data_IF_506412128061
#
_entry.id   IF_506412128061
#
_cell.length_a   1.000
_cell.length_b   1.000
_cell.length_c   1.000
_cell.angle_alpha   90.00
_cell.angle_beta   90.00
_cell.angle_gamma   90.00
#
_symmetry.space_group_name_H-M   'P 1'
#
loop_
_entity.id
_entity.type
_entity.pdbx_description
1 polymer ?
#
# COMPACT_ATOMS: atom_id res chain seq x y z
N UNK A 1 19.42 1.41 14.91
CA UNK A 1 19.43 0.18 13.64
C UNK A 1 18.86 -0.98 13.66
N UNK A 2 18.29 -1.67 12.80
CA UNK A 2 17.85 -2.38 13.46
C UNK A 2 17.01 -3.51 11.94
N UNK A 3 17.99 -4.83 11.97
CA UNK A 3 17.23 -5.72 10.81
C UNK A 3 16.07 -6.27 10.42
N UNK A 4 15.14 -6.58 9.48
CA UNK A 4 13.65 -6.85 10.17
C UNK A 4 13.84 -7.44 8.29
N UNK A 5 13.43 -8.92 8.99
CA UNK A 5 13.18 -10.20 8.00
C UNK A 5 11.58 -9.86 7.59
N UNK A 6 11.09 -9.58 6.32
CA UNK A 6 9.75 -9.85 6.61
C UNK A 6 9.02 -10.75 5.19
N UNK A 7 8.39 -11.23 5.68
CA UNK A 7 7.85 -12.18 4.38
C UNK A 7 6.23 -12.06 4.43
N UNK A 8 5.86 -11.75 2.98
CA UNK A 8 4.43 -11.30 2.36
C UNK A 8 3.66 -12.96 1.63
N UNK A 9 3.24 -13.83 1.77
CA UNK A 9 2.77 -14.95 1.06
C UNK A 9 1.13 -14.27 0.60
N UNK A 10 0.68 -14.35 -0.26
CA UNK A 10 -0.90 -14.12 -1.05
C UNK A 10 -0.49 -15.57 -1.83
N UNK A 11 -2.29 -16.71 -1.15
CA UNK A 11 -2.75 -17.79 -1.90
C UNK A 11 -3.43 -17.72 -2.34
N UNK A 12 -4.64 -17.93 -3.97
CA UNK A 12 -5.75 -18.51 -4.42
C UNK A 12 -5.61 -19.64 -4.40
N UNK A 13 -6.88 -20.18 -4.02
CA UNK A 13 -7.36 -21.65 -4.37
C UNK A 13 -8.41 -21.09 -5.95
N UNK A 14 -8.33 -22.11 -6.36
CA UNK A 14 -10.08 -22.56 -7.38
C UNK A 14 -10.08 -23.63 -7.59
N UNK A 15 -11.61 -24.05 -7.72
CA UNK A 15 -11.96 -25.43 -7.52
C UNK A 15 -11.40 -26.22 -8.64
N UNK A 16 -10.76 -25.33 -9.94
CA UNK A 16 -10.39 -26.07 -10.78
C UNK A 16 -8.89 -25.35 -11.70
N UNK A 17 -8.61 -25.91 -12.16
CA UNK A 17 -7.07 -24.84 -12.91
C UNK A 17 -7.75 -24.19 -13.58
N UNK A 18 -7.19 -22.81 -13.27
CA UNK A 18 -7.29 -21.55 -14.61
C UNK A 18 -6.00 -20.99 -14.89
N UNK A 19 -6.45 -20.51 -16.03
CA UNK A 19 -5.05 -19.60 -16.56
C UNK A 19 -5.31 -18.07 -15.87
N UNK A 20 -4.17 -17.91 -16.02
CA UNK A 20 -3.99 -16.71 -15.24
C UNK A 20 -3.09 -15.53 -16.11
N UNK A 21 -3.46 -14.03 -15.85
CA UNK A 21 -3.50 -13.46 -16.79
C UNK A 21 -2.35 -12.63 -16.13
N UNK A 22 -1.38 -11.63 -16.79
CA UNK A 22 -0.08 -11.27 -16.64
C UNK A 22 -1.15 -10.38 -14.81
N UNK A 23 0.42 -10.09 -13.96
CA UNK A 23 0.22 -9.95 -12.46
C UNK A 23 1.23 -8.70 -12.72
N UNK A 24 0.48 -7.90 -12.04
CA UNK A 24 1.33 -6.55 -11.65
C UNK A 24 1.69 -6.16 -10.06
N UNK A 25 2.77 -6.47 -9.54
CA UNK A 25 3.16 -7.18 -8.45
C UNK A 25 4.30 -5.66 -8.25
N UNK A 26 3.79 -5.30 -6.87
CA UNK A 26 4.98 -4.17 -6.18
C UNK A 26 4.93 -4.33 -4.77
N UNK A 27 5.89 -5.58 -4.35
CA UNK A 27 6.00 -6.05 -3.35
C UNK A 27 7.90 -5.43 -2.76
N UNK A 28 8.39 -4.90 -3.93
CA UNK A 28 10.11 -4.61 -3.44
C UNK A 28 9.84 -3.12 -3.28
N UNK A 29 9.86 -2.86 -2.00
CA UNK A 29 10.61 -1.86 -1.33
C UNK A 29 11.31 -0.62 -1.77
N UNK A 30 10.98 0.61 -1.95
CA UNK A 30 11.87 1.66 -2.16
C UNK A 30 13.26 1.73 -1.09
N UNK A 31 14.74 2.07 -1.43
CA UNK A 31 15.59 1.80 -0.35
C UNK A 31 15.19 3.99 -0.38
N UNK A 32 15.64 4.66 1.19
CA UNK A 32 15.57 5.41 1.61
C UNK A 32 16.60 5.70 2.78
N UNK A 33 16.80 7.05 3.14
CA UNK A 33 17.58 7.47 4.10
C UNK A 33 17.67 6.92 5.49
N UNK A 34 16.67 6.45 5.65
CA UNK A 34 16.22 5.28 6.97
C UNK A 34 15.91 4.10 6.59
N UNK A 35 16.01 3.73 5.49
CA UNK A 35 15.84 2.00 5.20
C UNK A 35 16.82 1.47 3.77
N UNK A 36 17.15 0.87 4.09
CA UNK A 36 18.10 -0.03 3.55
C UNK A 36 18.04 -1.59 3.06
N UNK A 37 17.45 -2.02 1.90
CA UNK A 37 17.59 -3.23 1.38
C UNK A 37 18.29 -4.18 1.02
N UNK A 38 18.43 -5.00 2.19
CA UNK A 38 19.72 -5.80 1.95
C UNK A 38 19.47 -6.98 1.23
N UNK A 39 18.10 -7.68 1.13
CA UNK A 39 17.91 -9.20 0.09
C UNK A 39 16.75 -8.68 0.08
N UNK A 40 16.06 -9.22 -1.34
CA UNK A 40 14.87 -9.29 -1.44
C UNK A 40 14.36 -10.56 -2.45
N UNK A 41 13.68 -11.47 -2.74
CA UNK A 41 12.98 -12.45 -3.19
C UNK A 41 11.87 -12.40 -3.12
N UNK A 42 11.32 -13.14 -4.60
CA UNK A 42 10.03 -13.10 -5.13
C UNK A 42 9.68 -13.97 -5.90
N UNK A 43 9.11 -15.23 -5.47
CA UNK A 43 8.89 -16.26 -6.31
C UNK A 43 7.21 -16.83 -6.09
N UNK A 44 6.73 -17.22 -7.22
CA UNK A 44 5.46 -18.13 -7.64
C UNK A 44 5.28 -19.20 -7.73
N UNK A 45 4.51 -19.95 -7.80
CA UNK A 45 4.17 -20.89 -7.80
C UNK A 45 2.40 -21.08 -8.20
N UNK A 46 1.98 -21.67 -9.36
CA UNK A 46 3.19 -22.06 -10.67
C UNK A 46 4.09 -20.93 -11.12
N UNK A 47 5.49 -21.59 -11.72
CA UNK A 47 6.20 -21.26 -11.87
C UNK A 47 5.58 -19.66 -12.69
N UNK A 48 6.68 -18.86 -12.97
CA UNK A 48 6.32 -17.44 -13.36
C UNK A 48 7.55 -16.65 -14.11
N UNK A 49 7.45 -16.37 -15.44
CA UNK A 49 8.33 -15.24 -16.71
C UNK A 49 8.00 -13.67 -15.43
N UNK A 50 8.94 -13.08 -14.90
CA UNK A 50 8.90 -12.24 -13.95
C UNK A 50 9.85 -11.22 -14.85
N UNK A 51 9.12 -9.94 -15.59
CA UNK A 51 9.49 -8.62 -16.00
C UNK A 51 9.47 -7.23 -15.22
N UNK A 52 10.57 -7.20 -15.54
CA UNK A 52 11.09 -5.78 -13.99
C UNK A 52 11.01 -4.19 -14.96
N UNK A 53 9.94 -3.62 -14.11
CA UNK A 53 9.56 -2.39 -14.78
C UNK A 53 10.22 -1.10 -13.76
N UNK A 54 9.64 0.20 -13.95
CA UNK A 54 9.81 1.33 -13.30
C UNK A 54 8.65 1.96 -13.50
N UNK A 55 7.66 2.55 -12.37
CA UNK A 55 6.72 3.30 -12.59
C UNK A 55 6.75 4.66 -12.53
N UNK A 56 5.79 5.46 -12.76
CA UNK A 56 6.33 6.84 -12.95
C UNK A 56 6.33 7.45 -11.45
N UNK A 57 6.06 6.92 -10.61
CA UNK A 57 6.48 7.57 -9.30
C UNK A 57 7.68 6.49 -8.63
N UNK A 58 8.74 5.96 -9.41
CA UNK A 58 9.74 4.87 -9.09
C UNK A 58 9.27 4.18 -8.71
N UNK A 59 8.15 3.51 -8.36
CA UNK A 59 7.90 2.12 -8.07
C UNK A 59 8.32 0.83 -8.43
N UNK A 60 9.29 0.01 -7.83
CA UNK A 60 9.73 -1.66 -8.88
C UNK A 60 8.29 -2.12 -8.99
N UNK A 61 8.42 -2.56 -10.26
CA UNK A 61 7.45 -3.30 -10.32
C UNK A 61 7.59 -4.74 -10.95
N UNK A 62 6.97 -5.79 -10.65
CA UNK A 62 7.23 -6.94 -11.54
C UNK A 62 5.78 -7.36 -12.12
N UNK A 63 5.97 -7.86 -13.02
CA UNK A 63 4.87 -8.57 -14.32
C UNK A 63 5.48 -9.64 -14.41
N UNK A 64 4.54 -10.65 -13.18
CA UNK A 64 4.33 -12.14 -13.34
C UNK A 64 3.76 -12.73 -14.79
N UNK A 65 3.98 -13.33 -15.64
CA UNK A 65 3.18 -13.99 -16.25
C UNK A 65 2.86 -15.75 -16.68
N UNK A 66 2.51 -16.45 -16.67
CA UNK A 66 2.22 -17.53 -16.17
C UNK A 66 1.49 -18.02 -17.52
N UNK A 67 2.37 -19.27 -17.88
CA UNK A 67 2.61 -20.08 -18.90
C UNK A 67 1.34 -21.48 -18.83
N UNK A 68 1.20 -21.83 -17.72
CA UNK A 68 0.20 -23.08 -17.53
C UNK A 68 -0.47 -22.73 -16.73
N UNK A 69 -2.08 -23.51 -16.95
CA UNK A 69 -3.08 -23.59 -15.78
C UNK A 69 -2.84 -24.38 -14.66
N UNK A 70 -3.41 -23.57 -13.26
CA UNK A 70 -3.21 -24.10 -12.42
C UNK A 70 -4.27 -23.72 -10.92
N UNK A 71 -4.73 -24.66 -10.11
CA UNK A 71 -5.99 -24.55 -9.57
C UNK A 71 -5.48 -23.55 -8.33
N UNK A 72 -3.52 -23.30 -7.97
CA UNK A 72 -3.29 -22.49 -6.91
C UNK A 72 -2.38 -21.42 -7.60
N UNK A 73 -2.45 -20.75 -7.26
CA UNK A 73 -1.51 -19.53 -7.22
C UNK A 73 -1.24 -18.95 -6.15
N UNK A 74 0.36 -19.05 -5.74
CA UNK A 74 0.81 -18.44 -4.95
C UNK A 74 1.58 -17.73 -5.03
N UNK A 75 1.99 -16.55 -4.38
CA UNK A 75 3.14 -15.45 -4.76
C UNK A 75 3.70 -15.57 -2.97
N UNK A 76 4.78 -15.17 -3.16
CA UNK A 76 5.72 -15.01 -1.83
C UNK A 76 6.72 -13.86 -2.03
N UNK A 77 6.98 -12.84 -1.66
CA UNK A 77 8.16 -12.14 -1.46
C UNK A 77 9.04 -11.75 -0.29
N UNK A 78 9.98 -12.47 0.51
CA UNK A 78 10.79 -12.28 1.30
C UNK A 78 11.86 -11.36 1.44
N UNK A 79 11.81 -10.40 2.03
CA UNK A 79 12.77 -9.23 2.10
C UNK A 79 13.60 -9.24 3.44
N UNK A 80 14.98 -8.58 3.27
CA UNK A 80 15.73 -7.99 4.47
C UNK A 80 15.99 -7.21 4.71
N UNK A 81 15.86 -5.88 5.88
CA UNK A 81 15.58 -4.67 5.26
C UNK A 81 16.67 -4.29 6.79
N UNK A 82 17.30 -3.07 6.77
CA UNK A 82 18.05 -2.58 7.44
C UNK A 82 17.42 -1.15 7.64
N UNK A 83 16.75 -0.65 8.97
CA UNK A 83 16.15 0.05 9.20
C UNK A 83 16.81 1.08 10.34
N UNK A 84 17.36 2.72 9.83
CA UNK A 84 18.11 3.27 10.72
C UNK A 84 17.55 4.26 11.84
N UNK A 85 15.75 4.23 11.64
CA UNK A 85 14.77 4.18 12.42
C UNK A 85 15.06 4.29 13.88
N UNK A 86 16.06 5.00 14.76
CA UNK A 86 16.37 5.15 16.25
C UNK A 86 15.00 5.03 16.76
N UNK A 87 14.39 6.29 17.17
CA UNK A 87 12.92 6.81 17.06
C UNK A 87 11.94 7.14 16.59
N UNK A 88 10.81 7.04 16.84
CA UNK A 88 9.67 7.33 15.78
C UNK A 88 9.76 8.83 15.50
N UNK A 89 10.32 8.97 14.37
CA UNK A 89 10.27 10.42 13.88
C UNK A 89 9.39 10.68 14.37
N UNK A 90 10.38 12.35 14.73
CA UNK A 90 8.40 13.26 15.31
C UNK A 90 8.64 14.02 13.88
N UNK A 91 7.34 13.58 12.92
CA UNK A 91 7.37 13.81 11.76
C UNK A 91 6.95 15.58 11.92
N UNK A 92 8.22 16.71 11.85
CA UNK A 92 7.53 17.86 11.66
C UNK A 92 6.63 18.08 10.40
N UNK A 93 5.05 18.53 10.33
CA UNK A 93 4.15 18.90 10.12
C UNK A 93 4.45 20.31 9.51
N UNK A 94 4.52 20.74 8.19
CA UNK A 94 4.27 21.73 8.11
C UNK A 94 3.70 22.76 8.84
N UNK A 95 3.89 23.89 9.06
CA UNK A 95 2.85 24.50 9.73
C UNK A 95 1.66 24.92 9.30
N UNK A 96 1.30 24.91 7.89
CA UNK A 96 0.29 25.02 7.63
C UNK A 96 -0.84 23.72 7.55
N UNK A 97 -0.38 22.75 7.42
CA UNK A 97 -0.48 21.43 7.63
C UNK A 97 -1.44 21.01 9.47
N UNK A 98 -0.60 21.56 10.24
CA UNK A 98 -1.07 20.92 11.92
C UNK A 98 -2.54 20.93 11.98
N UNK A 99 -2.82 22.11 11.29
CA UNK A 99 -4.74 21.71 11.81
C UNK A 99 -5.58 21.27 10.50
N UNK A 100 -6.25 21.00 10.54
CA UNK A 100 -7.43 20.02 9.41
C UNK A 100 -8.26 20.87 9.52
N UNK A 101 -9.23 21.54 8.54
CA UNK A 101 -8.65 21.33 7.42
C UNK A 101 -7.75 22.43 6.79
N UNK A 102 -6.77 22.13 6.41
CA UNK A 102 -5.77 22.73 5.34
C UNK A 102 -5.62 22.83 4.05
N UNK A 103 -5.17 24.01 3.08
CA UNK A 103 -4.68 24.23 1.73
C UNK A 103 -3.49 24.01 1.54
N UNK A 104 -3.46 23.38 0.79
CA UNK A 104 -2.09 23.08 0.08
C UNK A 104 -1.58 24.13 -0.51
N UNK A 105 -0.23 24.62 -0.70
CA UNK A 105 0.57 25.67 -1.45
C UNK A 105 0.16 25.41 -2.81
N UNK A 106 0.40 25.97 -3.78
CA UNK A 106 0.27 26.18 -5.23
C UNK A 106 1.54 25.57 -5.91
N UNK A 107 2.78 25.24 -5.19
CA UNK A 107 3.39 24.80 -5.85
C UNK A 107 3.49 23.15 -5.28
N UNK A 108 3.18 22.68 -4.08
CA UNK A 108 2.57 21.39 -3.43
C UNK A 108 1.63 20.78 -4.68
N UNK A 109 0.13 21.66 -4.87
CA UNK A 109 -0.71 20.94 -5.59
C UNK A 109 -0.08 20.80 -7.36
N UNK A 110 0.79 21.48 -7.50
CA UNK A 110 1.35 21.08 -9.08
C UNK A 110 1.96 19.72 -8.83
N UNK A 111 3.52 19.73 -7.75
CA UNK A 111 3.53 18.45 -7.82
C UNK A 111 2.68 17.26 -7.12
N UNK A 112 1.73 17.68 -6.32
CA UNK A 112 0.63 16.39 -5.77
C UNK A 112 -0.13 15.97 -7.14
N UNK A 113 -0.52 16.60 -8.35
CA UNK A 113 -1.23 16.82 -9.18
C UNK A 113 -1.94 15.68 -8.95
N UNK A 114 -2.39 14.58 -9.97
CA UNK A 114 -3.28 13.43 -10.03
C UNK A 114 -3.34 12.99 -8.60
N UNK A 115 -3.01 12.94 -7.56
CA UNK A 115 -2.72 12.77 -6.31
C UNK A 115 -3.80 13.14 -5.26
N UNK A 116 -4.23 14.36 -5.59
CA UNK A 116 -5.32 15.61 -5.02
C UNK A 116 -7.12 14.75 -6.04
N UNK A 117 -6.90 14.17 -6.73
CA UNK A 117 -8.15 13.74 -7.47
C UNK A 117 -8.94 12.31 -6.85
N UNK A 118 -10.06 12.57 -7.01
CA UNK A 118 -10.81 11.37 -6.40
C UNK A 118 -10.51 10.33 -7.90
N UNK A 119 -10.07 9.10 -6.95
CA UNK A 119 -9.56 8.03 -8.04
C UNK A 119 -11.05 6.80 -8.49
N UNK A 120 -11.50 6.74 -6.93
CA UNK A 120 -12.77 5.88 -6.81
C UNK A 120 -14.17 6.93 -7.31
N UNK A 121 -15.19 6.67 -7.15
CA UNK A 121 -16.47 6.91 -7.32
C UNK A 121 -17.38 6.88 -5.85
N UNK A 122 -17.62 7.56 -5.38
CA UNK A 122 -18.41 7.94 -3.56
C UNK A 122 -19.56 8.07 -4.22
N UNK A 123 -20.47 7.24 -4.67
CA UNK A 123 -22.09 7.87 -4.97
C UNK A 123 -22.76 8.22 -3.77
N UNK A 124 -22.83 7.21 -2.46
CA UNK A 124 -23.65 7.47 -1.58
C UNK A 124 -22.96 7.94 -0.53
N UNK A 125 -21.82 8.86 -0.82
CA UNK A 125 -20.89 9.61 0.14
C UNK A 125 -20.43 8.63 1.21
N UNK A 126 -20.46 7.52 1.48
CA UNK A 126 -20.15 6.67 2.58
C UNK A 126 -18.70 6.53 2.98
N UNK A 127 -17.96 6.92 1.77
CA UNK A 127 -16.36 7.02 2.10
C UNK A 127 -15.86 8.25 2.55
N UNK A 128 -16.70 9.39 2.26
CA UNK A 128 -16.50 10.85 2.89
C UNK A 128 -17.05 10.48 3.78
N UNK A 129 -18.28 10.39 4.49
CA UNK A 129 -19.18 9.91 6.00
C UNK A 129 -18.06 9.14 6.83
N UNK A 130 -17.73 8.36 6.42
CA UNK A 130 -16.94 7.82 7.30
C UNK A 130 -15.34 8.05 7.61
N UNK A 131 -14.52 9.18 6.94
CA UNK A 131 -13.64 9.70 6.94
C UNK A 131 -13.74 10.96 7.79
N UNK A 132 -15.06 11.96 7.25
CA UNK A 132 -15.75 12.57 8.33
C UNK A 132 -15.85 12.07 9.97
N UNK A 133 -16.61 11.21 9.74
CA UNK A 133 -16.86 11.08 11.57
C UNK A 133 -15.38 10.85 12.08
N UNK A 134 -14.00 11.29 11.91
CA UNK A 134 -13.10 11.28 12.34
C UNK A 134 -12.83 12.58 12.87
N UNK A 135 -13.19 13.71 11.84
CA UNK A 135 -12.92 15.11 12.09
C UNK A 135 -13.44 15.20 13.58
N UNK A 136 -12.99 15.78 14.67
CA UNK A 136 -13.95 15.72 15.96
C UNK A 136 -13.97 17.37 16.20
N UNK A 137 -13.43 18.30 15.94
CA UNK A 137 -13.67 19.33 15.90
C UNK A 137 -13.30 20.37 14.68
N UNK A 138 -13.50 21.79 14.40
CA UNK A 138 -13.19 22.78 13.69
C UNK A 138 -11.88 23.74 14.21
N UNK A 139 -10.86 23.82 14.18
CA UNK A 139 -9.83 22.73 13.06
C UNK A 139 -9.64 21.39 14.00
N UNK A 140 -9.28 20.52 13.95
CA UNK A 140 -8.86 19.58 14.10
C UNK A 140 -7.16 19.29 13.95
N UNK A 141 -6.95 18.52 15.08
CA UNK A 141 -5.30 17.97 14.74
C UNK A 141 -4.80 17.23 14.05
N UNK A 142 -4.19 17.59 12.99
CA UNK A 142 -3.78 16.34 11.56
C UNK A 142 -3.07 15.38 11.99
N UNK A 143 -2.49 15.33 13.42
CA UNK A 143 -1.60 14.23 13.71
C UNK A 143 -2.10 12.97 14.24
N UNK A 144 -3.92 14.03 15.26
CA UNK A 144 -4.43 13.66 15.78
C UNK A 144 -5.54 12.48 14.80
N UNK A 145 -6.35 13.46 13.58
CA UNK A 145 -6.71 12.79 12.97
C UNK A 145 -6.36 11.71 12.29
N UNK A 146 -4.53 11.88 11.78
CA UNK A 146 -4.12 10.27 10.82
C UNK A 146 -4.08 9.43 11.76
N UNK A 147 -3.67 9.51 13.04
CA UNK A 147 -3.65 8.78 14.34
C UNK A 147 -4.91 7.34 14.19
N UNK A 148 -5.91 8.38 14.35
CA UNK A 148 -7.13 8.23 14.40
C UNK A 148 -7.77 6.97 13.46
N UNK A 149 -7.50 7.22 11.82
CA UNK A 149 -7.84 6.79 11.19
C UNK A 149 -6.48 5.65 10.74
N UNK A 150 -5.46 5.86 11.37
CA UNK A 150 -4.45 4.74 10.56
C UNK A 150 -4.94 3.46 12.32
N UNK A 151 -5.71 3.83 13.29
CA UNK A 151 -5.64 3.33 14.47
C UNK A 151 -7.04 2.55 13.63
N UNK A 152 -7.94 2.51 13.48
CA UNK A 152 -9.22 2.27 13.24
C UNK A 152 -8.95 1.40 11.85
N UNK A 153 -7.99 1.49 10.82
CA UNK A 153 -7.92 0.92 10.06
C UNK A 153 -7.24 -0.67 10.46
N UNK A 154 -6.44 -0.68 11.18
CA UNK A 154 -5.64 -1.62 11.81
C UNK A 154 -6.25 -2.86 12.88
N UNK A 155 -7.57 -2.03 14.05
CA UNK A 155 -7.80 -2.68 14.44
C UNK A 155 -9.48 -3.39 13.64
N UNK A 156 -9.95 -3.24 12.51
CA UNK A 156 -11.01 -3.52 11.60
C UNK A 156 -9.92 -4.06 10.50
N UNK A 157 -8.86 -4.44 10.36
CA UNK A 157 -8.16 -5.48 9.22
C UNK A 157 -8.30 -6.92 9.98
N UNK A 158 -9.43 -7.47 10.50
CA UNK A 158 -9.21 -8.74 10.63
C UNK A 158 -9.08 -9.72 9.40
N UNK A 159 -8.11 -10.38 9.31
CA UNK A 159 -7.77 -11.16 7.99
C UNK A 159 -9.34 -12.24 7.48
N UNK A 160 -9.98 -12.46 8.17
CA UNK A 160 -10.87 -13.24 8.00
C UNK A 160 -12.11 -12.79 7.46
N UNK A 161 -12.55 -11.29 7.48
CA UNK A 161 -13.56 -11.29 6.86
C UNK A 161 -13.44 -10.12 5.43
N UNK A 162 -11.94 -10.48 4.82
CA UNK A 162 -11.84 -9.79 3.46
C UNK A 162 -12.26 -11.26 2.40
N UNK A 163 -13.51 -11.39 2.47
CA UNK A 163 -13.89 -12.43 1.34
C UNK A 163 -13.68 -11.37 -0.15
N UNK A 164 -12.64 -11.22 -0.53
CA UNK A 164 -12.66 -10.82 -2.00
C UNK A 164 -13.22 -11.35 -3.19
N UNK A 165 -14.72 -11.29 -2.93
CA UNK A 165 -15.26 -12.04 -4.17
C UNK A 165 -15.16 -11.23 -5.44
N UNK A 166 -14.20 -11.83 -6.00
CA UNK A 166 -14.22 -12.02 -7.33
C UNK A 166 -15.56 -11.83 -8.22
N UNK A 167 -16.16 -10.87 -8.80
CA UNK A 167 -17.25 -10.64 -9.28
C UNK A 167 -16.58 -10.72 -10.91
N UNK A 168 -17.03 -12.13 -12.13
CA UNK A 168 -16.58 -12.05 -13.40
C UNK A 168 -17.74 -11.05 -14.15
#
# INVERSE_FOLDING_TARGET
>A
MAILNVRHTTSYRYQRPVHFGDHRLMLRPRDSHDLRLIQTSLTCSPSATLTWHYGVFGNSIAIASFAEPAAELRIESALRLETYIVNRPAFQISPEAVSYPFIYSADDRIDLGRMLERQHPDPDGRLRSWALGFVRSNPTDTSALLADLNCYSACNSDPLSRGIGVQN
#
